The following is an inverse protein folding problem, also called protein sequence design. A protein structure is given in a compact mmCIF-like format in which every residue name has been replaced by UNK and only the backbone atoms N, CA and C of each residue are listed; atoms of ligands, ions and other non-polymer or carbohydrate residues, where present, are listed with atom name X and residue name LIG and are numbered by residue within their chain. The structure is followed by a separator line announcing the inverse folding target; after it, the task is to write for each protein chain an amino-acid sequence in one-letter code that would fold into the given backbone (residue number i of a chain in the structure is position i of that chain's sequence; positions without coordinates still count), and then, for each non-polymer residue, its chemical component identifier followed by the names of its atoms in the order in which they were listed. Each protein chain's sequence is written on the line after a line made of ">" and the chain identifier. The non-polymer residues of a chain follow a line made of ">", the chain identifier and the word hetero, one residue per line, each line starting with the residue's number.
data_IF_776353714631
#
_entry.id   IF_776353714631
#
_cell.length_a   1.000
_cell.length_b   1.000
_cell.length_c   1.000
_cell.angle_alpha   90.00
_cell.angle_beta   90.00
_cell.angle_gamma   90.00
#
_symmetry.space_group_name_H-M   'P 1'
#
loop_
_entity.id
_entity.type
_entity.pdbx_description
1 polymer ?
#
# COMPACT_ATOMS: atom_id res chain seq x y z
N UNK A 1 15.21 -11.86 -50.90
CA UNK A 1 16.07 -11.58 -50.24
C UNK A 1 15.52 -10.53 -48.62
N UNK A 2 15.55 -9.64 -48.83
CA UNK A 2 14.74 -8.62 -48.34
C UNK A 2 13.35 -9.63 -47.34
N UNK A 3 12.70 -10.80 -47.75
CA UNK A 3 11.69 -11.74 -46.98
C UNK A 3 11.95 -12.42 -46.10
N UNK A 4 13.44 -13.00 -46.35
CA UNK A 4 14.03 -14.07 -45.60
C UNK A 4 14.77 -13.68 -44.60
N UNK A 5 15.76 -12.20 -44.51
CA UNK A 5 15.97 -10.92 -43.05
C UNK A 5 15.03 -10.43 -42.49
N UNK A 6 13.50 -10.37 -42.97
CA UNK A 6 12.26 -9.89 -42.06
C UNK A 6 12.09 -11.32 -41.33
N UNK A 7 12.49 -12.66 -41.58
CA UNK A 7 11.62 -13.47 -41.05
C UNK A 7 12.35 -13.93 -39.55
N UNK A 8 13.95 -14.08 -40.22
CA UNK A 8 14.88 -13.86 -39.27
C UNK A 8 14.84 -12.90 -37.86
N UNK A 9 14.78 -11.51 -38.66
CA UNK A 9 14.36 -10.93 -37.62
C UNK A 9 13.02 -11.12 -36.52
N UNK A 10 12.25 -11.48 -37.10
CA UNK A 10 11.29 -12.13 -36.48
C UNK A 10 11.19 -12.89 -35.25
N UNK A 11 12.30 -13.86 -35.65
CA UNK A 11 12.41 -15.11 -34.90
C UNK A 11 13.23 -14.73 -33.53
N UNK A 12 14.19 -14.11 -34.12
CA UNK A 12 14.98 -13.54 -33.06
C UNK A 12 14.32 -12.48 -31.98
N UNK A 13 13.49 -11.52 -32.05
CA UNK A 13 12.71 -10.55 -31.40
C UNK A 13 11.48 -11.77 -30.82
N UNK A 14 11.15 -12.78 -31.30
CA UNK A 14 10.24 -14.04 -30.42
C UNK A 14 11.13 -14.67 -29.79
N UNK A 15 12.19 -14.77 -29.92
CA UNK A 15 13.09 -16.04 -28.76
C UNK A 15 13.26 -14.76 -27.80
N UNK A 16 14.14 -13.49 -28.19
CA UNK A 16 14.70 -12.31 -27.06
C UNK A 16 12.89 -12.18 -25.96
N UNK A 17 11.96 -12.26 -26.52
CA UNK A 17 10.42 -12.03 -25.82
C UNK A 17 10.48 -13.15 -24.53
N UNK A 18 10.53 -14.29 -25.46
CA UNK A 18 10.41 -15.77 -23.97
C UNK A 18 11.72 -15.96 -23.51
N UNK A 19 12.83 -14.96 -23.45
CA UNK A 19 13.97 -15.13 -22.77
C UNK A 19 13.91 -14.19 -21.23
N UNK A 20 13.07 -13.47 -21.83
CA UNK A 20 12.69 -12.70 -20.24
C UNK A 20 11.72 -13.36 -19.26
N UNK A 21 12.30 -13.90 -18.52
CA UNK A 21 11.50 -14.26 -17.04
C UNK A 21 10.54 -12.91 -16.54
N UNK A 22 9.35 -13.17 -16.88
CA UNK A 22 8.51 -12.01 -16.37
C UNK A 22 8.45 -12.48 -15.09
N UNK A 23 9.24 -11.82 -14.31
CA UNK A 23 9.49 -12.57 -12.63
C UNK A 23 8.33 -11.95 -11.92
N UNK A 24 7.09 -12.57 -12.07
CA UNK A 24 5.78 -12.23 -11.21
C UNK A 24 5.58 -12.12 -9.22
N UNK A 25 6.88 -12.48 -9.18
CA UNK A 25 7.22 -12.44 -7.50
C UNK A 25 7.60 -11.23 -7.37
N UNK A 26 7.96 -10.37 -8.44
CA UNK A 26 8.43 -8.51 -7.88
C UNK A 26 7.58 -7.98 -7.27
N UNK A 27 6.55 -8.19 -7.60
CA UNK A 27 5.07 -7.21 -7.11
C UNK A 27 4.68 -8.11 -5.70
N UNK A 28 4.71 -9.66 -5.52
CA UNK A 28 4.79 -10.19 -4.16
C UNK A 28 5.37 -9.25 -2.97
N UNK A 29 6.24 -8.91 -3.10
CA UNK A 29 7.63 -8.39 -2.69
C UNK A 29 7.19 -6.61 -2.00
N UNK A 30 6.32 -6.29 -2.73
CA UNK A 30 6.26 -5.05 -2.30
C UNK A 30 5.96 -4.35 -0.73
N UNK A 31 7.47 -3.86 -0.36
CA UNK A 31 7.15 -3.24 1.13
C UNK A 31 6.12 -1.25 1.16
N UNK A 32 5.33 -1.82 0.72
CA UNK A 32 4.48 -0.58 0.59
C UNK A 32 4.28 -0.29 2.09
N UNK A 33 4.25 1.15 2.23
CA UNK A 33 3.34 1.80 3.55
C UNK A 33 1.89 2.81 2.74
N UNK A 34 0.82 1.65 4.05
CA UNK A 34 -0.37 1.97 3.71
C UNK A 34 -0.56 3.30 4.46
N UNK A 35 -1.35 4.47 3.89
CA UNK A 35 -1.81 5.44 4.84
C UNK A 35 -3.34 5.28 5.04
N UNK A 36 -4.12 4.99 5.76
CA UNK A 36 -5.31 5.14 6.32
C UNK A 36 -5.98 6.33 7.02
N UNK A 37 -6.67 7.26 6.52
CA UNK A 37 -6.89 8.75 6.89
C UNK A 37 -7.89 8.65 7.40
N UNK A 38 -8.56 8.54 8.49
CA UNK A 38 -9.81 9.24 9.41
C UNK A 38 -9.65 10.92 9.27
N UNK A 39 -11.33 10.82 9.35
CA UNK A 39 -11.44 12.17 9.49
C UNK A 39 -12.58 12.12 11.10
N UNK A 40 -13.83 11.52 11.07
CA UNK A 40 -15.00 11.63 12.09
C UNK A 40 -15.31 10.08 12.57
N UNK A 41 -15.33 10.68 13.68
CA UNK A 41 -15.87 9.22 14.52
C UNK A 41 -17.27 9.26 15.25
N UNK A 42 -18.33 8.41 15.24
CA UNK A 42 -19.62 7.75 15.61
C UNK A 42 -20.54 9.17 15.03
N UNK A 43 -20.09 10.23 14.13
CA UNK A 43 -21.10 11.32 13.52
C UNK A 43 -21.53 10.93 12.68
N UNK A 44 -22.57 9.94 12.67
CA UNK A 44 -23.89 9.23 11.42
C UNK A 44 -24.27 10.15 10.55
N UNK A 45 -24.45 11.62 11.05
CA UNK A 45 -25.19 13.09 10.66
C UNK A 45 -23.63 13.49 9.14
N UNK A 46 -22.53 12.75 9.35
CA UNK A 46 -21.44 12.68 7.79
C UNK A 46 -21.17 11.95 7.61
N UNK A 47 -21.91 10.77 7.01
CA UNK A 47 -21.47 9.73 6.29
C UNK A 47 -20.14 9.19 5.55
N UNK A 48 -19.94 10.08 4.68
CA UNK A 48 -18.94 10.24 3.66
C UNK A 48 -17.52 10.18 4.19
N UNK A 49 -17.04 10.71 5.47
CA UNK A 49 -16.12 10.92 6.18
C UNK A 49 -16.32 10.68 7.60
N UNK A 50 -17.23 10.11 8.27
CA UNK A 50 -17.24 9.00 9.48
C UNK A 50 -16.90 7.59 9.52
N UNK A 51 -16.78 7.18 10.48
CA UNK A 51 -16.30 5.76 11.12
C UNK A 51 -16.99 5.26 11.65
N UNK A 52 -17.78 4.14 12.01
CA UNK A 52 -18.24 4.05 12.96
C UNK A 52 -17.38 3.21 14.20
N UNK A 53 -17.16 2.88 15.26
CA UNK A 53 -16.19 2.05 16.30
C UNK A 53 -16.28 0.65 15.99
N UNK A 54 -17.31 0.20 15.46
CA UNK A 54 -17.54 -1.03 15.10
C UNK A 54 -16.61 -1.09 14.23
N UNK A 55 -16.46 -0.33 12.78
CA UNK A 55 -15.92 -0.78 11.77
C UNK A 55 -14.31 -0.65 12.06
N UNK A 56 -14.10 0.60 12.33
CA UNK A 56 -12.59 1.16 13.23
C UNK A 56 -11.90 -0.14 13.56
N UNK A 57 -12.82 -0.89 14.97
CA UNK A 57 -11.76 -2.08 15.68
C UNK A 57 -11.89 -2.77 14.31
N UNK A 58 -12.71 -3.56 13.87
CA UNK A 58 -12.85 -4.14 12.95
C UNK A 58 -11.38 -4.02 11.81
N UNK A 59 -11.24 -3.09 11.37
CA UNK A 59 -10.15 -2.68 10.66
C UNK A 59 -8.72 -2.86 10.99
N UNK A 60 -8.75 -2.17 12.34
CA UNK A 60 -7.25 -3.02 13.78
C UNK A 60 -7.65 -3.94 13.80
N UNK A 61 -8.62 -5.09 13.63
CA UNK A 61 -8.37 -6.14 13.92
C UNK A 61 -7.82 -6.88 12.12
N UNK A 62 -8.10 -6.26 11.62
CA UNK A 62 -7.80 -7.55 10.31
C UNK A 62 -6.38 -7.06 9.71
N UNK A 63 -5.55 -5.62 10.28
CA UNK A 63 -4.71 -5.26 10.20
C UNK A 63 -3.69 -6.09 11.22
N UNK A 64 -4.24 -6.24 12.13
CA UNK A 64 -3.23 -7.48 13.34
C UNK A 64 -3.01 -8.72 12.50
N UNK A 65 -4.41 -8.93 12.28
CA UNK A 65 -4.72 -10.87 11.98
C UNK A 65 -3.94 -10.98 10.94
N UNK A 66 -3.47 -9.59 10.27
CA UNK A 66 -2.46 -9.58 8.93
C UNK A 66 -1.09 -9.68 9.30
N UNK A 67 -0.53 -9.43 10.15
CA UNK A 67 0.72 -9.24 10.91
C UNK A 67 1.42 -8.38 9.95
N UNK A 68 0.40 -6.89 9.95
CA UNK A 68 0.82 -5.69 9.56
C UNK A 68 1.26 -4.71 10.69
N UNK A 69 2.40 -4.23 10.31
CA UNK A 69 3.14 -3.46 11.84
C UNK A 69 2.37 -2.03 11.17
N UNK A 70 1.69 -1.45 12.57
CA UNK A 70 1.63 0.21 12.93
C UNK A 70 2.96 0.76 13.02
N UNK A 71 3.19 2.24 12.07
CA UNK A 71 4.42 2.75 12.41
C UNK A 71 3.76 4.37 12.80
N UNK A 72 4.79 5.26 13.58
CA UNK A 72 4.28 6.00 14.05
C UNK A 72 5.35 7.02 12.88
N UNK A 73 4.95 8.39 13.09
CA UNK A 73 5.33 9.28 12.17
C UNK A 73 6.94 9.51 12.24
N UNK A 74 7.61 9.18 13.44
CA UNK A 74 8.80 9.30 13.51
C UNK A 74 9.23 8.25 12.46
N UNK A 75 8.92 7.14 13.30
CA UNK A 75 9.47 5.43 12.02
C UNK A 75 9.18 6.03 10.51
N UNK A 76 8.00 6.42 10.46
CA UNK A 76 8.33 7.13 8.85
C UNK A 76 9.30 8.09 8.25
N UNK A 77 9.55 9.26 9.11
CA UNK A 77 10.86 10.05 9.11
C UNK A 77 12.06 8.89 8.92
N UNK A 78 11.87 8.05 9.59
CA UNK A 78 13.39 7.86 9.51
C UNK A 78 13.48 6.73 8.14
N UNK A 79 12.23 6.30 7.80
CA UNK A 79 12.16 5.24 6.15
C UNK A 79 12.31 6.22 5.01
N UNK A 80 11.68 7.57 5.30
CA UNK A 80 11.73 8.35 4.19
C UNK A 80 13.02 9.78 3.79
N UNK A 81 13.26 9.19 4.87
CA UNK A 81 14.46 10.55 4.91
C UNK A 81 15.79 10.21 5.16
N UNK A 82 16.18 9.27 6.44
CA UNK A 82 16.95 8.56 7.23
C UNK A 82 17.68 7.07 5.89
N UNK A 83 16.43 6.90 5.22
CA UNK A 83 16.46 5.95 4.22
C UNK A 83 16.66 4.53 5.59
N UNK A 84 16.08 4.27 6.33
CA UNK A 84 15.81 3.13 7.36
C UNK A 84 14.94 1.94 6.73
N UNK A 85 16.07 0.70 6.65
CA UNK A 85 14.92 -0.57 5.75
C UNK A 85 14.18 -0.53 6.52
N UNK A 86 13.46 -1.71 6.18
CA UNK A 86 12.20 -2.02 6.34
C UNK A 86 11.93 -3.51 5.18
N UNK A 87 11.11 -4.42 5.57
CA UNK A 87 11.45 -5.86 4.84
C UNK A 87 9.98 -6.35 5.30
N UNK A 88 8.86 -5.47 5.46
CA UNK A 88 7.65 -6.00 5.58
C UNK A 88 6.42 -4.22 4.93
N UNK A 89 5.17 -5.00 4.90
CA UNK A 89 3.78 -3.84 4.49
C UNK A 89 3.86 -3.31 5.89
N UNK A 90 3.80 -1.89 5.96
CA UNK A 90 3.83 -0.78 7.08
C UNK A 90 2.00 -0.15 6.95
N UNK A 91 1.35 -0.15 8.04
CA UNK A 91 0.23 1.23 8.26
C UNK A 91 0.69 2.20 9.27
N UNK A 92 0.46 3.16 8.73
CA UNK A 92 0.12 4.74 9.26
C UNK A 92 -1.55 4.90 9.07
N UNK A 93 -1.54 5.61 10.73
CA UNK A 93 -3.25 6.14 10.97
C UNK A 93 -3.12 7.44 10.57
N UNK A 94 -3.38 8.22 10.10
CA UNK A 94 -4.31 9.33 9.70
C UNK A 94 -5.23 9.92 10.98
N UNK A 95 -5.45 11.25 11.22
CA UNK A 95 -6.69 12.03 11.87
C UNK A 95 -6.80 13.39 11.44
N UNK A 96 -7.61 13.31 10.19
CA UNK A 96 -7.50 14.57 9.57
C UNK A 96 -8.53 15.79 10.26
N UNK A 97 -7.88 16.90 10.05
CA UNK A 97 -9.14 17.97 10.48
C UNK A 97 -9.34 18.22 12.29
N UNK A 98 -9.25 17.52 13.12
CA UNK A 98 -9.16 17.80 14.14
C UNK A 98 -10.61 17.70 14.90
N UNK A 99 -11.50 17.00 14.28
CA UNK A 99 -12.86 17.18 14.80
C UNK A 99 -12.31 16.34 16.08
N UNK A 100 -13.64 16.52 17.06
CA UNK A 100 -13.92 16.35 18.44
C UNK A 100 -14.83 15.53 18.90
N UNK A 101 -15.10 14.89 17.42
CA UNK A 101 -15.37 13.10 17.42
C UNK A 101 -14.39 12.21 17.82
N UNK A 102 -12.59 12.43 16.90
CA UNK A 102 -11.75 12.05 17.52
C UNK A 102 -11.51 11.89 18.76
N UNK A 103 -10.78 12.94 19.40
CA UNK A 103 -10.57 13.25 21.25
C UNK A 103 -11.80 12.11 21.54
N UNK A 104 -13.33 12.41 21.54
CA UNK A 104 -14.46 11.77 21.90
C UNK A 104 -14.43 10.43 21.74
N UNK A 105 -14.24 10.00 20.88
CA UNK A 105 -14.16 8.42 20.33
C UNK A 105 -12.98 7.41 19.82
N UNK A 106 -11.69 7.99 19.28
CA UNK A 106 -10.83 7.64 18.61
C UNK A 106 -9.95 6.78 19.23
#
# INVERSE_FOLDING_TARGET
>A
MVPFIKRIVLITFLIIVNLYPVNSQEYQNEKGIIGLMYHRFEENKYPTTNVRLKEFNLQLEIINQNKIEFISIDELRKILIENKSYDSKKVLITVDDAFRSFYDNG
#
